data_IF_384212866147
#
_entry.id   IF_384212866147
#
_cell.length_a   1.000
_cell.length_b   1.000
_cell.length_c   1.000
_cell.angle_alpha   90.00
_cell.angle_beta   90.00
_cell.angle_gamma   90.00
#
_symmetry.space_group_name_H-M   'P 1'
#
loop_
_entity.id
_entity.type
_entity.pdbx_description
1 polymer ?
#
# COMPACT_ATOMS: atom_id res chain seq x y z
N UNK A 1 -14.34 35.17 -2.15
CA UNK A 1 -13.65 34.99 -0.73
C UNK A 1 -13.99 33.34 -0.32
N UNK A 2 -12.52 33.13 -0.61
CA UNK A 2 -12.03 31.61 -0.63
C UNK A 2 -12.20 31.21 1.05
N UNK A 3 -12.81 30.01 1.59
CA UNK A 3 -13.20 29.77 2.51
C UNK A 3 -11.46 29.15 2.87
N UNK A 4 -10.35 29.17 3.89
CA UNK A 4 -9.36 28.77 4.30
C UNK A 4 -9.65 27.77 4.81
N UNK A 5 -10.26 26.29 4.32
CA UNK A 5 -10.36 25.08 5.22
C UNK A 5 -9.26 25.03 6.27
N UNK A 6 -9.40 24.80 7.09
CA UNK A 6 -8.41 24.84 8.12
C UNK A 6 -7.22 23.14 7.47
N UNK A 7 -6.22 23.33 7.98
CA UNK A 7 -5.27 22.71 7.83
C UNK A 7 -5.68 21.07 8.64
N UNK A 8 -6.25 20.86 9.56
CA UNK A 8 -6.81 20.15 10.32
C UNK A 8 -7.96 19.62 9.13
N UNK A 9 -9.01 19.92 8.54
CA UNK A 9 -10.18 19.16 8.14
C UNK A 9 -8.93 18.00 6.59
N UNK A 10 -8.40 18.96 6.14
CA UNK A 10 -7.81 18.48 5.45
C UNK A 10 -6.91 16.65 5.63
N UNK A 11 -6.27 16.86 7.07
CA UNK A 11 -5.39 15.87 7.58
C UNK A 11 -6.27 14.83 8.08
N UNK A 12 -8.05 14.97 8.59
CA UNK A 12 -8.86 14.53 8.82
C UNK A 12 -9.54 13.91 7.93
N UNK A 13 -9.63 14.63 6.71
CA UNK A 13 -9.51 13.72 5.43
C UNK A 13 -8.77 12.67 4.87
N UNK A 14 -7.46 13.18 5.15
CA UNK A 14 -6.35 11.69 4.43
C UNK A 14 -6.52 10.56 5.47
N UNK A 15 -6.83 10.73 6.72
CA UNK A 15 -7.10 10.11 7.80
C UNK A 15 -8.39 9.04 7.63
N UNK A 16 -9.64 9.78 7.07
CA UNK A 16 -10.74 8.77 6.70
C UNK A 16 -10.36 7.80 5.57
N UNK A 17 -9.77 8.11 4.65
CA UNK A 17 -9.83 7.80 3.55
C UNK A 17 -8.14 6.26 3.34
N UNK A 18 -7.41 6.63 4.58
CA UNK A 18 -6.56 6.08 4.24
C UNK A 18 -6.77 4.34 4.38
N UNK A 19 -7.87 3.82 5.34
CA UNK A 19 -8.10 2.28 5.84
C UNK A 19 -8.50 1.87 4.22
N UNK A 20 -9.55 2.16 3.57
CA UNK A 20 -9.94 2.23 2.10
C UNK A 20 -8.79 1.87 1.08
N UNK A 21 -8.13 3.16 1.31
CA UNK A 21 -6.89 2.77 0.08
C UNK A 21 -6.06 1.28 0.12
N UNK A 22 -5.53 1.71 1.48
CA UNK A 22 -4.42 0.55 2.04
C UNK A 22 -5.33 -0.87 1.52
N UNK A 23 -6.84 -1.31 1.99
CA UNK A 23 -7.48 -2.28 1.77
C UNK A 23 -7.56 -2.92 0.26
N UNK A 24 -7.81 -1.76 -0.67
CA UNK A 24 -8.07 -2.33 -2.06
C UNK A 24 -6.85 -2.20 -2.52
N UNK A 25 -5.69 -1.55 -2.41
CA UNK A 25 -4.54 -1.67 -2.83
C UNK A 25 -3.43 -1.97 -2.27
N UNK A 26 -3.56 -3.44 -1.19
CA UNK A 26 -2.71 -4.37 -0.87
C UNK A 26 -3.37 -5.55 -1.06
N UNK A 27 -4.37 -5.79 -1.52
CA UNK A 27 -5.50 -7.09 -1.88
C UNK A 27 -5.02 -7.67 -2.66
N UNK A 28 -4.00 -7.57 -3.56
CA UNK A 28 -3.76 -9.22 -4.66
C UNK A 28 -2.72 -9.36 -4.20
N UNK A 29 -1.91 -8.31 -2.94
CA UNK A 29 -0.11 -8.88 -3.35
C UNK A 29 -0.17 -10.65 -2.65
N UNK A 30 -0.80 -10.91 -2.31
CA UNK A 30 -0.34 -12.38 -1.61
C UNK A 30 -2.07 -12.93 -2.23
N UNK A 31 -2.80 -12.30 -3.14
CA UNK A 31 -4.17 -13.16 -3.81
C UNK A 31 -4.21 -14.47 -4.35
N UNK A 32 -4.51 -15.51 -5.05
CA UNK A 32 -4.34 -16.32 -5.48
C UNK A 32 -4.09 -15.85 -6.95
N UNK A 33 -4.50 -14.57 -7.69
CA UNK A 33 -3.74 -14.28 -8.52
C UNK A 33 -1.88 -13.76 -8.41
N UNK A 34 -1.88 -13.43 -7.86
CA UNK A 34 -0.65 -13.07 -7.00
C UNK A 34 0.53 -14.40 -7.09
N UNK A 35 -0.43 -15.41 -6.55
CA UNK A 35 0.26 -17.08 -6.39
C UNK A 35 0.28 -17.34 -7.66
N UNK A 36 -0.77 -16.98 -8.57
CA UNK A 36 -0.56 -17.98 -9.88
C UNK A 36 0.51 -17.53 -10.88
N UNK A 37 1.09 -15.94 -10.35
CA UNK A 37 1.68 -15.11 -11.33
C UNK A 37 3.71 -15.65 -10.55
N UNK A 38 3.60 -15.83 -9.37
CA UNK A 38 4.51 -16.62 -9.45
C UNK A 38 4.86 -18.05 -9.76
N UNK A 39 3.83 -18.72 -9.74
CA UNK A 39 3.97 -20.15 -10.64
C UNK A 39 4.65 -19.82 -12.12
N UNK A 40 3.91 -19.02 -12.37
CA UNK A 40 4.08 -19.25 -14.11
C UNK A 40 5.60 -18.13 -14.23
N UNK A 41 6.18 -17.86 -13.39
CA UNK A 41 7.33 -17.04 -13.10
C UNK A 41 8.84 -18.34 -12.46
N UNK A 42 8.23 -19.30 -12.44
CA UNK A 42 8.97 -20.60 -11.21
C UNK A 42 9.42 -19.79 -10.04
N UNK A 43 8.43 -18.87 -9.50
CA UNK A 43 8.65 -18.62 -8.35
C UNK A 43 7.80 -19.09 -7.40
N UNK A 44 8.29 -18.63 -6.27
CA UNK A 44 7.04 -18.99 -4.95
C UNK A 44 7.40 -17.99 -3.72
N UNK A 45 6.32 -17.57 -3.30
CA UNK A 45 6.12 -16.80 -1.94
C UNK A 45 6.58 -15.59 -2.15
N UNK A 46 7.54 -14.98 -1.19
CA UNK A 46 8.30 -13.73 -1.26
C UNK A 46 9.19 -13.21 -2.31
N UNK A 47 10.00 -14.38 -3.04
CA UNK A 47 10.35 -13.78 -3.83
C UNK A 47 9.78 -13.06 -5.49
N UNK A 48 8.06 -13.73 -5.44
CA UNK A 48 7.37 -13.53 -5.84
C UNK A 48 7.20 -12.34 -5.76
N UNK A 49 6.60 -11.77 -4.66
CA UNK A 49 6.33 -10.14 -3.95
C UNK A 49 7.27 -9.26 -4.71
N UNK A 50 8.55 -9.47 -4.04
CA UNK A 50 9.77 -8.46 -4.12
C UNK A 50 10.11 -7.92 -5.73
N UNK A 51 9.55 -9.48 -6.44
CA UNK A 51 9.95 -8.89 -7.90
C UNK A 51 9.17 -8.45 -8.59
N UNK A 52 7.80 -8.91 -8.16
CA UNK A 52 6.62 -8.21 -9.26
C UNK A 52 6.54 -6.46 -8.69
N UNK A 53 6.62 -6.20 -7.08
CA UNK A 53 5.95 -5.12 -6.61
C UNK A 53 7.29 -4.00 -7.17
N UNK A 54 8.74 -4.76 -6.59
CA UNK A 54 9.62 -3.82 -6.72
C UNK A 54 10.64 -3.43 -8.04
N UNK A 55 10.11 -4.44 -8.91
CA UNK A 55 10.96 -4.76 -10.32
C UNK A 55 11.11 -3.53 -10.92
N UNK A 56 9.70 -2.43 -10.94
CA UNK A 56 9.62 -1.40 -11.61
C UNK A 56 10.94 -0.43 -11.16
N UNK A 57 11.58 -0.67 -10.52
CA UNK A 57 12.80 -0.05 -10.17
C UNK A 57 13.83 -0.41 -11.00
N UNK A 58 13.93 -1.57 -11.54
CA UNK A 58 14.92 -1.79 -12.17
C UNK A 58 15.93 -3.28 -11.76
N UNK A 59 16.67 -3.37 -11.79
CA UNK A 59 17.96 -3.75 -11.95
C UNK A 59 18.85 -3.80 -10.88
N UNK A 60 18.32 -3.11 -9.56
CA UNK A 60 18.80 -2.48 -8.80
C UNK A 60 19.39 -3.30 -7.34
N UNK A 61 20.34 -3.33 -6.96
CA UNK A 61 20.64 -4.31 -5.49
C UNK A 61 19.37 -4.17 -4.52
N UNK A 62 20.06 -5.25 -3.43
CA UNK A 62 18.97 -5.03 -2.89
C UNK A 62 19.30 -4.61 -1.79
N UNK A 63 19.95 -3.23 -1.53
CA UNK A 63 20.13 -2.34 -0.90
C UNK A 63 18.49 -1.66 -0.89
N UNK A 64 18.82 -0.86 -2.01
CA UNK A 64 17.74 -0.39 -2.89
C UNK A 64 16.36 -0.47 -2.48
N UNK A 65 15.55 -1.60 -2.66
CA UNK A 65 14.72 -2.67 -1.93
C UNK A 65 14.55 -2.63 -0.80
N UNK A 66 15.59 -2.71 -0.10
CA UNK A 66 15.00 -2.50 1.35
C UNK A 66 14.85 -1.61 1.64
N UNK A 67 15.29 -0.49 0.88
CA UNK A 67 15.00 1.04 1.68
C UNK A 67 13.61 1.44 0.96
N UNK A 68 13.10 0.69 0.03
CA UNK A 68 11.63 1.34 0.13
C UNK A 68 10.65 0.08 0.45
N UNK A 69 11.15 -0.95 1.08
CA UNK A 69 10.19 -1.91 1.54
C UNK A 69 11.05 -2.18 3.14
N UNK A 70 11.36 -1.22 4.01
CA UNK A 70 11.82 -0.82 5.33
C UNK A 70 11.27 -1.43 6.46
N UNK A 71 9.95 -2.06 6.28
CA UNK A 71 9.02 -2.65 7.12
C UNK A 71 9.90 -4.31 7.15
N UNK A 72 10.10 -4.76 6.16
CA UNK A 72 10.99 -5.99 5.96
C UNK A 72 12.52 -5.98 6.77
N UNK A 73 13.16 -7.37 7.54
CA UNK A 73 14.40 -7.57 7.88
C UNK A 73 15.13 -7.47 6.80
N UNK A 74 16.09 -6.87 6.84
CA UNK A 74 17.71 -6.47 5.15
C UNK A 74 17.93 -7.88 4.88
N UNK A 75 17.91 -8.81 6.43
CA UNK A 75 18.38 -10.31 5.48
C UNK A 75 17.40 -10.83 4.76
N UNK A 76 16.25 -10.46 4.81
CA UNK A 76 14.85 -11.02 4.86
C UNK A 76 14.80 -10.70 3.36
N UNK A 77 14.96 -9.42 2.91
CA UNK A 77 14.78 -8.47 1.95
C UNK A 77 15.63 -9.01 0.76
N UNK A 78 17.28 -9.37 1.17
CA UNK A 78 18.04 -9.37 0.36
C UNK A 78 18.09 -10.96 -0.50
N UNK A 79 17.44 -11.79 0.81
CA UNK A 79 17.53 -13.31 -0.09
C UNK A 79 16.26 -13.02 -0.88
N UNK A 80 15.16 -12.69 -0.81
CA UNK A 80 13.98 -12.87 -1.75
C UNK A 80 13.97 -12.23 -2.56
N UNK A 81 14.58 -11.31 -2.45
CA UNK A 81 15.10 -9.83 -4.19
C UNK A 81 16.11 -10.87 -4.70
N UNK A 82 17.22 -11.52 -3.96
CA UNK A 82 18.47 -12.08 -4.67
C UNK A 82 17.75 -13.32 -5.45
N UNK A 83 16.90 -13.72 -4.63
CA UNK A 83 16.07 -15.39 -5.23
C UNK A 83 15.54 -15.43 -6.55
N UNK A 84 14.35 -14.09 -6.54
CA UNK A 84 13.80 -13.77 -7.46
C UNK A 84 14.22 -13.24 -8.81
N UNK A 85 15.58 -12.01 -8.47
CA UNK A 85 15.77 -11.32 -9.85
C UNK A 85 17.05 -12.07 -10.94
N UNK A 86 17.09 -13.35 -10.49
CA UNK A 86 17.38 -14.20 -11.62
C UNK A 86 16.10 -14.36 -12.61
N UNK A 87 14.49 -13.68 -12.59
CA UNK A 87 13.92 -14.28 -13.53
C UNK A 87 13.97 -12.80 -14.30
N UNK A 88 13.72 -12.64 -15.47
CA UNK A 88 13.25 -11.24 -16.36
C UNK A 88 12.40 -9.91 -15.06
N UNK A 89 13.07 -8.95 -14.86
CA UNK A 89 12.59 -8.48 -13.95
C UNK A 89 10.91 -7.87 -14.99
N UNK A 90 11.39 -7.13 -16.13
CA UNK A 90 9.99 -6.78 -16.92
C UNK A 90 9.03 -7.66 -16.98
N UNK A 91 9.03 -8.96 -17.45
CA UNK A 91 8.19 -10.03 -17.32
C UNK A 91 7.62 -9.95 -15.64
N UNK A 92 8.30 -9.64 -14.84
CA UNK A 92 7.89 -10.19 -13.50
C UNK A 92 7.08 -9.37 -13.05
N UNK A 93 7.75 -7.78 -13.51
CA UNK A 93 6.05 -6.45 -13.01
C UNK A 93 4.82 -6.84 -14.48
N UNK A 94 5.14 -7.06 -15.54
CA UNK A 94 3.64 -7.54 -16.31
C UNK A 94 3.00 -8.25 -15.59
N UNK A 95 3.89 -9.59 -15.38
CA UNK A 95 2.95 -10.98 -14.79
C UNK A 95 2.02 -10.19 -13.31
N UNK A 96 2.83 -10.06 -12.79
CA UNK A 96 2.25 -8.97 -11.09
C UNK A 96 1.19 -8.05 -11.70
N UNK A 97 1.59 -7.15 -12.59
CA UNK A 97 0.28 -5.98 -12.97
C UNK A 97 -0.72 -6.97 -13.10
N UNK A 98 -0.83 -8.03 -14.10
CA UNK A 98 -1.83 -8.91 -14.81
C UNK A 98 -2.14 -9.14 -13.51
N UNK A 99 -1.73 -10.05 -12.55
CA UNK A 99 -2.55 -10.25 -11.15
C UNK A 99 -3.33 -9.34 -10.41
N UNK A 100 -2.65 -8.17 -10.24
CA UNK A 100 -3.60 -7.35 -9.88
C UNK A 100 -4.77 -6.85 -10.77
N UNK A 101 -4.49 -6.58 -11.92
CA UNK A 101 -5.91 -6.27 -12.48
C UNK A 101 -6.86 -7.49 -12.83
N UNK A 102 -6.63 -8.94 -12.83
CA UNK A 102 -7.41 -10.07 -12.56
C UNK A 102 -8.11 -10.04 -11.62
N UNK A 103 -7.34 -9.23 -10.17
CA UNK A 103 -7.81 -9.21 -8.57
C UNK A 103 -9.15 -8.46 -8.93
N UNK A 104 -9.03 -7.15 -9.45
CA UNK A 104 -9.81 -6.48 -10.04
C UNK A 104 -11.34 -6.76 -10.30
N UNK A 105 -11.13 -7.49 -11.43
CA UNK A 105 -11.80 -8.30 -12.38
C UNK A 105 -13.08 -8.82 -11.61
N UNK A 106 -12.07 -10.02 -10.13
CA UNK A 106 -12.73 -10.90 -9.99
C UNK A 106 -13.67 -10.39 -8.51
N UNK A 107 -13.11 -8.73 -8.44
CA UNK A 107 -13.58 -8.65 -6.92
C UNK A 107 -14.26 -7.21 -7.27
N UNK A 108 -14.24 -6.82 -7.97
CA UNK A 108 -14.73 -4.90 -8.37
C UNK A 108 -15.99 -5.05 -8.95
N UNK A 109 -16.02 -6.21 -9.76
CA UNK A 109 -17.06 -6.09 -11.33
C UNK A 109 -18.55 -5.74 -10.83
N UNK A 110 -18.80 -6.29 -9.83
CA UNK A 110 -19.81 -6.41 -8.95
C UNK A 110 -20.26 -4.54 -8.08
N UNK A 111 -19.60 -3.72 -8.89
CA UNK A 111 -19.41 -2.32 -7.95
C UNK A 111 -19.62 -1.32 -9.58
N UNK A 112 -21.09 -1.05 -9.56
CA UNK A 112 -21.77 -0.24 -10.43
C UNK A 112 -20.92 1.23 -10.45
N UNK A 113 -20.42 1.92 -9.43
CA UNK A 113 -19.70 2.92 -9.40
C UNK A 113 -18.02 3.57 -10.20
N UNK A 114 -17.53 1.66 -10.08
CA UNK A 114 -16.18 1.55 -10.34
C UNK A 114 -15.76 2.78 -11.49
N UNK A 115 -15.89 2.95 -12.34
CA UNK A 115 -15.46 3.94 -13.58
C UNK A 115 -14.91 5.41 -12.98
N UNK A 116 -16.49 5.65 -12.17
CA UNK A 116 -16.12 6.84 -11.25
C UNK A 116 -15.16 6.90 -9.78
N UNK A 117 -14.94 5.85 -9.44
CA UNK A 117 -13.72 6.09 -8.72
C UNK A 117 -12.49 5.86 -8.91
N UNK A 118 -12.43 5.46 -10.17
CA UNK A 118 -11.41 4.45 -10.91
C UNK A 118 -10.99 6.25 -11.17
N UNK A 119 -11.59 6.77 -12.40
CA UNK A 119 -11.38 8.07 -12.70
C UNK A 119 -10.86 9.56 -11.45
N UNK A 120 -11.57 8.83 -10.29
CA UNK A 120 -11.06 9.98 -8.91
C UNK A 120 -9.97 9.54 -8.58
N UNK A 121 -9.65 8.69 -8.49
CA UNK A 121 -8.06 7.70 -8.04
C UNK A 121 -7.35 7.93 -9.13
N UNK A 122 -7.25 7.97 -9.89
CA UNK A 122 -6.33 8.49 -11.36
C UNK A 122 -6.26 10.13 -10.92
N UNK A 123 -7.02 11.02 -10.87
CA UNK A 123 -6.34 12.51 -10.65
C UNK A 123 -5.48 12.31 -9.76
N UNK A 124 -5.51 11.82 -8.87
CA UNK A 124 -4.90 11.68 -7.67
C UNK A 124 -3.52 11.36 -8.03
N UNK A 125 -3.53 10.06 -8.32
CA UNK A 125 -2.21 9.21 -8.95
C UNK A 125 -1.66 10.83 -9.94
N UNK A 126 -1.98 11.00 -11.30
CA UNK A 126 -1.57 11.54 -11.84
C UNK A 126 -0.79 13.22 -11.52
N UNK A 127 -1.92 14.01 -10.67
CA UNK A 127 -1.00 15.04 -10.24
C UNK A 127 -0.24 15.27 -9.13
N UNK A 128 -0.18 14.12 -8.34
CA UNK A 128 0.70 13.83 -7.47
C UNK A 128 2.04 13.88 -7.47
N UNK A 129 2.58 14.68 -7.05
CA UNK A 129 4.55 14.67 -7.10
C UNK A 129 4.78 13.16 -6.97
N UNK A 130 5.81 12.36 -7.43
CA UNK A 130 6.87 11.36 -6.54
C UNK A 130 7.70 11.32 -6.05
N UNK A 131 7.64 12.88 -5.45
CA UNK A 131 8.90 13.02 -4.81
C UNK A 131 9.45 12.24 -3.47
N UNK A 132 10.32 11.77 -3.53
CA UNK A 132 10.53 10.45 -1.97
C UNK A 132 9.51 9.01 -2.21
N UNK A 133 8.87 8.97 -3.18
CA UNK A 133 8.31 7.72 -3.54
C UNK A 133 8.20 6.66 -4.78
N UNK A 134 9.56 5.85 -4.70
CA UNK A 134 10.19 5.65 -5.95
C UNK A 134 8.99 4.54 -6.32
N UNK A 135 8.32 3.83 -5.61
CA UNK A 135 7.44 2.41 -5.88
C UNK A 135 6.46 3.35 -6.81
N UNK A 136 5.54 4.12 -6.05
CA UNK A 136 4.73 5.08 -6.66
C UNK A 136 5.10 5.87 -8.02
N UNK A 137 6.43 6.12 -8.39
CA UNK A 137 7.12 6.47 -9.33
C UNK A 137 6.92 5.35 -10.47
N UNK A 138 7.34 4.20 -10.15
CA UNK A 138 7.57 3.19 -11.40
C UNK A 138 6.18 2.58 -11.81
N UNK A 139 4.82 2.25 -10.38
CA UNK A 139 3.70 1.84 -10.83
C UNK A 139 3.23 2.48 -11.52
N UNK A 140 3.29 3.78 -11.54
CA UNK A 140 2.50 4.89 -12.34
C UNK A 140 2.94 5.27 -13.29
N UNK A 141 4.09 4.54 -13.72
CA UNK A 141 4.20 4.42 -15.52
C UNK A 141 3.73 3.12 -16.12
N UNK A 142 3.47 2.03 -15.39
CA UNK A 142 2.88 1.15 -15.90
C UNK A 142 1.42 1.49 -16.78
N UNK A 143 1.34 0.26 -17.83
CA UNK A 143 0.17 0.70 -18.68
C UNK A 143 -0.91 0.77 -17.88
N UNK A 144 -1.99 1.15 -18.04
CA UNK A 144 -3.26 0.97 -16.83
C UNK A 144 -4.37 0.02 -18.66
N UNK A 145 -5.38 -0.58 -17.46
CA UNK A 145 -6.18 -1.37 -17.99
C UNK A 145 -7.53 -0.46 -18.52
N UNK A 146 -7.99 -0.99 -19.54
CA UNK A 146 -8.85 -0.52 -20.50
C UNK A 146 -10.04 -0.31 -19.54
N UNK A 147 -10.38 -1.46 -18.64
CA UNK A 147 -11.69 -1.80 -17.97
C UNK A 147 -11.53 -1.48 -16.92
N UNK A 148 -12.55 -1.05 -16.17
CA UNK A 148 -12.25 0.29 -14.83
C UNK A 148 -12.12 -0.97 -13.78
N UNK A 149 -12.66 -1.98 -13.69
CA UNK A 149 -12.04 -3.03 -12.33
C UNK A 149 -10.90 -3.33 -12.20
N UNK A 150 -10.21 -3.15 -12.95
CA UNK A 150 -8.65 -4.00 -13.22
C UNK A 150 -7.83 -2.98 -13.27
N UNK A 151 -8.59 -1.43 -13.51
CA UNK A 151 -8.00 -0.13 -13.63
C UNK A 151 -8.01 0.41 -12.18
N UNK A 152 -9.30 0.38 -11.61
CA UNK A 152 -9.09 0.65 -9.80
C UNK A 152 -8.17 -0.20 -8.76
N UNK A 153 -7.86 -1.16 -9.48
CA UNK A 153 -7.61 -1.86 -8.86
C UNK A 153 -5.78 -1.69 -9.04
N UNK A 154 -5.58 -1.22 -10.01
CA UNK A 154 -4.14 -1.18 -9.76
C UNK A 154 -4.03 0.17 -9.60
N UNK A 155 -4.84 1.83 -10.09
CA UNK A 155 -5.04 2.47 -9.35
C UNK A 155 -4.47 2.79 -7.91
N UNK A 156 -5.55 2.16 -6.80
CA UNK A 156 -5.44 2.36 -5.84
C UNK A 156 -4.22 1.11 -5.29
N UNK A 157 -3.28 -0.06 -5.65
CA UNK A 157 -2.12 -0.19 -5.36
C UNK A 157 -1.18 0.74 -5.72
N UNK A 158 -1.37 1.69 -6.51
CA UNK A 158 -0.36 3.11 -6.99
C UNK A 158 -0.62 4.33 -5.42
N UNK A 159 -1.65 4.30 -5.46
CA UNK A 159 -1.93 5.10 -4.44
C UNK A 159 -1.52 4.61 -2.99
N UNK A 160 -1.54 3.20 -3.01
CA UNK A 160 -0.76 2.41 -1.42
C UNK A 160 0.58 2.78 -1.62
N UNK A 161 1.38 2.40 -2.49
CA UNK A 161 2.96 2.66 -3.23
C UNK A 161 3.36 4.38 -2.47
N UNK A 162 2.64 5.21 -2.99
CA UNK A 162 3.07 6.65 -2.38
C UNK A 162 2.12 6.77 -0.82
N UNK A 163 1.56 6.25 -0.06
CA UNK A 163 0.91 6.12 1.23
C UNK A 163 2.07 5.27 1.88
N UNK A 164 2.69 3.90 1.94
CA UNK A 164 3.97 3.70 1.84
C UNK A 164 5.15 4.38 1.87
N UNK A 165 5.60 5.11 0.94
CA UNK A 165 6.57 5.91 1.26
C UNK A 165 6.66 6.71 2.56
N UNK A 166 5.46 7.63 2.42
CA UNK A 166 5.12 8.87 3.43
C UNK A 166 5.02 7.82 4.63
N UNK A 167 4.48 7.17 4.46
CA UNK A 167 4.68 6.31 6.11
C UNK A 167 5.73 5.92 6.86
N UNK A 168 6.87 5.31 5.82
CA UNK A 168 7.79 5.03 6.13
C UNK A 168 9.06 5.84 6.68
N UNK A 169 8.75 7.11 6.54
CA UNK A 169 9.28 8.39 6.16
C UNK A 169 8.83 9.10 8.17
N UNK A 170 7.63 8.78 8.02
CA UNK A 170 6.80 9.07 9.21
C UNK A 170 7.35 8.53 10.39
N UNK A 171 7.57 7.36 10.23
CA UNK A 171 7.70 6.22 11.11
C UNK A 171 9.41 6.71 11.31
N UNK A 172 10.29 6.93 10.98
CA UNK A 172 11.40 6.96 10.98
C UNK A 172 11.06 8.33 12.02
N UNK A 173 10.57 9.42 11.01
CA UNK A 173 10.96 11.16 12.01
C UNK A 173 10.15 11.10 13.08
N UNK A 174 9.45 9.72 13.25
CA UNK A 174 8.49 10.00 14.67
C UNK A 174 9.88 8.67 16.04
N UNK A 175 10.80 9.07 15.64
CA UNK A 175 11.83 7.75 16.33
C UNK A 175 11.69 6.19 16.68
N UNK A 176 10.49 5.71 16.07
CA UNK A 176 10.03 4.71 15.61
C UNK A 176 11.35 3.63 14.54
N UNK A 177 11.72 3.01 15.33
CA UNK A 177 12.35 1.81 14.31
C UNK A 177 11.08 0.79 13.51
N UNK A 178 11.46 0.50 12.09
CA UNK A 178 10.61 -0.52 11.14
C UNK A 178 9.92 -1.31 12.23
N UNK A 179 10.99 -2.32 12.59
CA UNK A 179 10.57 -3.27 13.82
C UNK A 179 9.79 -3.13 14.77
N UNK A 180 10.03 -1.94 15.41
CA UNK A 180 9.07 -1.56 16.20
C UNK A 180 7.57 -1.44 16.07
N UNK A 181 7.33 -0.15 14.66
CA UNK A 181 6.44 -0.02 13.95
C UNK A 181 5.33 -1.47 13.48
N UNK A 182 6.48 -2.66 13.21
CA UNK A 182 5.39 -3.73 12.88
C UNK A 182 4.45 -4.66 14.31
N UNK A 183 6.05 -4.52 15.21
CA UNK A 183 6.13 -5.49 16.56
C UNK A 183 4.38 -5.08 17.29
N UNK A 184 4.29 -3.85 17.03
CA UNK A 184 3.71 -2.90 18.22
C UNK A 184 2.22 -2.88 17.16
N UNK A 185 2.14 -3.04 16.02
CA UNK A 185 0.71 -3.04 15.37
C UNK A 185 0.09 -3.91 15.23
N UNK A 186 -1.51 -3.57 14.73
CA UNK A 186 -2.25 -5.11 14.93
C UNK A 186 -2.31 -5.98 14.51
N UNK A 187 -2.30 -7.52 15.22
CA UNK A 187 -1.93 -8.36 15.33
C UNK A 187 0.03 -8.56 15.81
N UNK A 188 0.39 -8.10 16.27
CA UNK A 188 1.93 -7.90 17.36
C UNK A 188 2.64 -8.95 16.72
N UNK A 189 3.36 -9.61 17.19
CA UNK A 189 4.39 -10.49 17.05
C UNK A 189 4.04 -11.38 15.89
N UNK A 190 2.98 -11.99 16.03
CA UNK A 190 2.43 -12.88 14.61
C UNK A 190 2.24 -12.40 13.34
N UNK A 191 2.16 -11.20 13.33
CA UNK A 191 2.26 -10.32 12.05
C UNK A 191 3.67 -10.25 11.48
N UNK A 192 4.64 -9.60 13.06
CA UNK A 192 6.07 -9.42 12.61
C UNK A 192 6.72 -10.73 12.25
N UNK A 193 6.18 -12.03 12.70
CA UNK A 193 6.88 -12.65 12.34
C UNK A 193 6.56 -13.40 10.74
N UNK A 194 5.29 -12.79 10.48
CA UNK A 194 4.89 -12.84 8.71
C UNK A 194 5.83 -11.76 7.90
N UNK A 195 6.23 -10.77 8.68
CA UNK A 195 7.08 -10.01 7.84
C UNK A 195 8.36 -10.72 8.18
N UNK A 196 8.83 -11.54 8.24
CA UNK A 196 10.42 -11.89 8.59
C UNK A 196 10.90 -11.86 10.13
N UNK A 197 10.20 -11.04 11.06
CA UNK A 197 11.30 -10.56 12.01
C UNK A 197 11.37 -11.65 13.08
N UNK A 198 12.12 -12.22 13.07
CA UNK A 198 12.38 -13.58 14.25
C UNK A 198 12.59 -13.04 15.70
N UNK A 199 12.83 -11.48 15.62
CA UNK A 199 12.91 -10.89 17.15
C UNK A 199 11.41 -10.19 17.52
N UNK A 200 10.72 -10.27 18.32
CA UNK A 200 9.21 -10.03 18.52
C UNK A 200 9.35 -9.14 19.85
N UNK A 201 9.81 -8.89 20.39
CA UNK A 201 10.24 -8.47 21.89
C UNK A 201 10.13 -7.40 21.88
N UNK A 202 9.34 -6.08 22.62
CA UNK A 202 9.62 -4.82 23.24
C UNK A 202 10.20 -4.61 24.45
N UNK A 203 11.25 -3.58 24.54
CA UNK A 203 11.32 -3.83 25.98
C UNK A 203 10.57 -3.04 26.67
N UNK A 204 9.96 -3.07 27.79
CA UNK A 204 8.88 -2.73 28.32
C UNK A 204 8.90 -1.39 28.76
N UNK A 205 9.75 -0.70 29.10
CA UNK A 205 10.20 0.98 29.03
C UNK A 205 9.56 1.47 28.05
N UNK A 206 9.74 0.76 26.65
CA UNK A 206 9.58 1.39 25.45
C UNK A 206 8.37 1.65 24.72
N UNK A 207 7.06 0.97 25.39
CA UNK A 207 5.91 0.41 25.25
C UNK A 207 5.10 2.07 24.76
N UNK A 208 4.79 2.66 25.85
CA UNK A 208 4.44 4.27 26.49
C UNK A 208 4.65 4.97 25.18
N UNK A 209 6.01 4.97 24.73
CA UNK A 209 6.97 5.91 23.74
C UNK A 209 6.31 5.45 22.70
N UNK A 210 6.55 3.97 22.08
CA UNK A 210 5.96 3.43 20.47
C UNK A 210 4.47 3.50 20.19
N UNK A 211 3.45 3.75 21.43
CA UNK A 211 2.25 3.86 21.30
C UNK A 211 1.99 5.45 20.77
N UNK A 212 3.14 6.05 21.51
CA UNK A 212 2.55 7.93 21.26
C UNK A 212 3.12 7.89 19.81
N UNK A 213 4.59 7.65 19.73
CA UNK A 213 5.06 7.55 18.12
C UNK A 213 4.42 6.96 17.13
N UNK A 214 3.91 6.02 17.14
CA UNK A 214 2.80 5.37 15.85
C UNK A 214 1.77 6.22 15.65
N UNK A 215 1.14 6.93 17.05
CA UNK A 215 -0.09 7.64 16.34
C UNK A 215 0.17 9.02 15.59
N UNK A 216 1.76 9.95 16.47
CA UNK A 216 2.61 10.81 15.37
C UNK A 216 2.75 10.31 13.99
N UNK A 217 3.36 9.36 13.98
CA UNK A 217 3.66 8.72 12.79
C UNK A 217 2.30 9.19 11.59
N UNK A 218 0.96 8.28 12.16
CA UNK A 218 -0.12 7.90 11.19
C UNK A 218 -0.04 9.58 10.88
N UNK A 219 -0.14 10.72 12.15
CA UNK A 219 -0.64 12.05 12.08
C UNK A 219 0.09 12.85 10.80
N UNK A 220 1.48 12.31 10.71
CA UNK A 220 2.50 13.22 10.37
C UNK A 220 2.20 12.54 8.54
N UNK A 221 2.04 11.00 8.31
CA UNK A 221 1.37 10.37 7.00
C UNK A 221 0.42 11.07 6.58
N UNK A 222 -0.65 11.28 7.18
CA UNK A 222 -1.77 12.00 6.86
C UNK A 222 -1.61 13.05 6.26
N UNK A 223 -0.46 14.33 7.05
CA UNK A 223 -0.35 15.84 6.83
C UNK A 223 0.59 15.60 5.38
N UNK A 224 1.60 14.68 5.27
CA UNK A 224 1.99 14.33 3.91
C UNK A 224 1.24 14.37 2.61
N UNK A 225 0.21 13.62 2.55
CA UNK A 225 -0.56 13.01 1.64
C UNK A 225 -1.82 14.38 1.62
N UNK A 226 -1.86 15.85 2.15
CA UNK A 226 -2.74 15.96 2.11
C UNK A 226 -2.77 16.75 1.06
N UNK A 227 -1.49 17.41 0.23
CA UNK A 227 -1.21 18.31 -0.70
C UNK A 227 -1.86 17.07 -2.06
N UNK A 228 -1.77 15.83 -2.05
CA UNK A 228 -2.28 15.06 -2.91
C UNK A 228 -3.55 14.39 -2.68
N UNK A 229 -4.87 14.90 -1.98
CA UNK A 229 -5.99 14.60 -1.80
C UNK A 229 -6.40 16.25 -2.52
N UNK A 230 -5.44 17.59 -2.18
CA UNK A 230 -6.03 18.69 -2.74
C UNK A 230 -6.16 18.91 -4.12
N UNK A 231 -5.91 17.86 -4.84
CA UNK A 231 -5.74 17.34 -6.61
C UNK A 231 -7.63 17.30 -6.66
N UNK A 232 -8.05 17.03 -6.02
CA UNK A 232 -9.88 16.90 -5.62
C UNK A 232 -10.41 17.63 -4.92
N UNK A 233 -11.35 18.72 -5.83
CA UNK A 233 -12.58 19.29 -4.95
C UNK A 233 -12.67 18.81 -3.78
N UNK A 234 -13.56 19.58 -3.26
CA UNK A 234 -14.32 19.13 -1.82
C UNK A 234 -15.43 18.58 -2.05
N UNK A 235 -16.51 18.44 -3.31
CA UNK A 235 -17.29 17.37 -3.81
C UNK A 235 -16.60 15.95 -4.06
N UNK A 236 -15.24 16.35 -5.06
CA UNK A 236 -14.99 15.13 -5.41
C UNK A 236 -14.87 14.15 -4.45
N UNK A 237 -13.60 14.81 -3.31
CA UNK A 237 -13.11 13.97 -2.65
C UNK A 237 -14.70 13.58 -1.31
N UNK A 238 -15.69 14.58 -1.03
CA UNK A 238 -17.00 13.61 -0.24
C UNK A 238 -17.20 12.37 -0.49
N UNK A 239 -17.50 12.37 -2.56
CA UNK A 239 -17.63 11.55 -3.54
C UNK A 239 -16.54 10.39 -3.68
N UNK A 240 -15.40 10.29 -3.83
CA UNK A 240 -14.65 9.51 -3.38
C UNK A 240 -14.35 8.76 -2.13
N UNK A 241 -14.62 9.50 -0.72
CA UNK A 241 -14.60 8.98 0.56
C UNK A 241 -15.94 7.82 0.74
N UNK A 242 -17.15 8.44 0.14
CA UNK A 242 -18.19 7.93 -0.30
C UNK A 242 -18.26 6.29 -0.93
N UNK A 243 -17.73 6.54 -1.82
CA UNK A 243 -17.73 5.39 -3.26
C UNK A 243 -16.25 4.28 -2.82
N UNK A 244 -15.37 4.64 -1.98
CA UNK A 244 -14.08 3.81 -1.71
C UNK A 244 -14.77 2.83 -0.51
N UNK A 245 -15.85 3.16 0.22
CA UNK A 245 -16.14 2.92 1.36
C UNK A 245 -17.18 1.51 0.41
N UNK A 246 -18.03 2.07 -0.02
CA UNK A 246 -18.25 0.80 -0.74
C UNK A 246 -17.96 0.11 -1.71
N UNK A 247 -17.05 0.25 -2.49
CA UNK A 247 -16.09 -0.49 -3.28
C UNK A 247 -15.21 -1.73 -1.85
N UNK A 248 -14.73 -0.92 -1.19
CA UNK A 248 -14.37 -1.99 0.17
C UNK A 248 -15.21 -2.86 0.50
N UNK A 249 -16.48 -3.05 1.12
CA UNK A 249 -17.54 -3.74 0.93
C UNK A 249 -17.94 -4.62 0.02
N UNK A 250 -17.81 -4.26 -0.97
CA UNK A 250 -17.74 -4.93 -2.29
C UNK A 250 -17.17 -6.14 -2.32
N UNK A 251 -15.50 -5.41 -2.21
CA UNK A 251 -14.83 -6.44 -2.67
C UNK A 251 -14.32 -6.91 -1.03
N UNK A 252 -15.27 -6.93 -0.13
CA UNK A 252 -14.40 -8.21 0.94
C UNK A 252 -16.01 -8.01 2.24
N UNK A 253 -17.06 -9.11 1.05
CA UNK A 253 -18.05 -8.82 2.09
C UNK A 253 -18.32 -9.40 3.45
N UNK A 254 -17.55 -10.13 3.94
CA UNK A 254 -16.88 -11.01 4.84
C UNK A 254 -16.42 -10.29 6.01
N UNK A 255 -15.99 -8.81 5.86
CA UNK A 255 -15.20 -8.64 7.00
C UNK A 255 -16.04 -7.67 7.61
N UNK A 256 -17.79 -8.00 8.06
CA UNK A 256 -18.50 -7.50 9.09
C UNK A 256 -17.92 -8.91 10.28
N UNK A 257 -16.98 -10.02 10.08
CA UNK A 257 -16.66 -10.93 11.20
C UNK A 257 -15.61 -10.81 11.61
N UNK A 258 -14.50 -10.55 10.99
CA UNK A 258 -12.93 -10.41 10.61
C UNK A 258 -12.16 -9.32 10.50
N UNK A 259 -12.53 -8.00 11.30
CA UNK A 259 -11.81 -6.73 11.06
C UNK A 259 -10.70 -6.44 11.29
N UNK A 260 -10.22 -7.72 12.32
CA UNK A 260 -8.85 -7.27 13.28
C UNK A 260 -7.77 -8.41 11.73
N UNK A 261 -7.78 -9.13 10.89
CA UNK A 261 -7.17 -9.56 10.42
C UNK A 261 -6.41 -9.08 8.94
N UNK A 262 -7.26 -8.45 8.28
CA UNK A 262 -6.96 -8.00 6.90
C UNK A 262 -6.22 -6.57 7.56
N UNK A 263 -7.12 -6.02 9.02
CA UNK A 263 -6.06 -4.43 8.60
C UNK A 263 -4.56 -5.13 9.48
N UNK A 264 -4.34 -5.58 10.03
CA UNK A 264 -2.79 -5.75 10.20
C UNK A 264 -1.68 -6.28 8.83
N UNK A 265 -2.30 -6.59 8.23
CA UNK A 265 -1.73 -7.20 6.80
C UNK A 265 -1.58 -5.69 6.40
N UNK A 266 -2.72 -5.05 6.32
CA UNK A 266 -2.50 -3.17 5.44
C UNK A 266 -2.01 -2.32 6.44
N UNK A 267 -2.29 -1.98 7.55
CA UNK A 267 -1.40 -0.68 8.21
C UNK A 267 -0.59 -0.89 8.98
N UNK A 268 0.34 -2.55 8.63
CA UNK A 268 1.93 -2.37 8.46
C UNK A 268 2.59 -1.95 6.96
N UNK A 269 2.01 -1.36 6.09
CA UNK A 269 2.33 -1.29 4.97
C UNK A 269 1.99 0.40 4.69
#
# INVERSE_FOLDING_TARGET
MTEIFAADDDVAYAARVRGGVGSLGGAFFLSAQARQAGKDLGLRGWPTYFVGRCGVLGPVEADVVTAVCGFFPESFVEKAWNEGREVDLTLAVEVYLQACQEWGRAHLSGFDDVERLSELAEQVVDQTPSIGAPLFAGWRTLPRAQDAPARLAQVMTTLRELRGAMHLAAVMASGLTPREAIVSGTGGGANASFFGWADVEIAEDRYDFIQSARAEAERKTDRMLTASWQTLNLGDRAEFATLLDRAVAIAFPDRSESAELGAAAVQAN
#
